data_IF_705353820151
#
_entry.id   IF_705353820151
#
_cell.length_a   1.000
_cell.length_b   1.000
_cell.length_c   1.000
_cell.angle_alpha   90.00
_cell.angle_beta   90.00
_cell.angle_gamma   90.00
#
_symmetry.space_group_name_H-M   'P 1'
#
loop_
_entity.id
_entity.type
_entity.pdbx_description
1 polymer ?
#
# COMPACT_ATOMS: atom_id res chain seq x y z
N UNK A 1 24.76 15.95 56.53
CA UNK A 1 24.73 15.77 54.98
C UNK A 1 24.86 14.31 54.39
N UNK A 2 25.53 13.09 55.01
CA UNK A 2 25.80 11.96 54.13
C UNK A 2 24.51 11.24 53.79
N UNK A 3 23.61 11.14 55.24
CA UNK A 3 22.37 10.86 54.51
C UNK A 3 21.13 11.21 53.86
N UNK A 4 21.21 12.62 53.52
CA UNK A 4 20.62 13.15 52.65
C UNK A 4 21.12 12.88 51.33
N UNK A 5 22.47 12.53 51.63
CA UNK A 5 23.02 12.68 49.82
C UNK A 5 22.64 11.20 49.72
N UNK A 6 22.46 10.22 50.10
CA UNK A 6 22.57 9.25 50.18
C UNK A 6 21.13 8.77 50.13
N UNK A 7 20.09 9.24 50.40
CA UNK A 7 18.44 9.35 50.10
C UNK A 7 17.67 10.04 48.56
N UNK A 8 18.70 10.82 48.67
CA UNK A 8 18.52 11.35 47.11
C UNK A 8 19.00 10.71 45.65
N UNK A 9 20.66 9.99 46.34
CA UNK A 9 20.96 9.26 45.29
C UNK A 9 20.40 7.46 45.10
N UNK A 10 19.69 7.32 46.39
CA UNK A 10 18.77 6.10 46.18
C UNK A 10 17.58 6.50 45.44
N UNK A 11 17.23 7.75 45.37
CA UNK A 11 15.88 8.45 44.78
C UNK A 11 15.74 8.45 43.74
N UNK A 12 17.11 8.70 42.88
CA UNK A 12 17.38 9.04 41.36
C UNK A 12 17.86 7.47 40.76
N UNK A 13 18.35 6.91 41.93
CA UNK A 13 18.56 5.47 41.23
C UNK A 13 17.73 4.49 40.71
N UNK A 14 16.57 4.51 41.96
CA UNK A 14 15.63 3.32 42.03
C UNK A 14 14.45 3.53 40.26
N UNK A 15 14.52 4.93 40.18
CA UNK A 15 13.74 4.97 38.22
C UNK A 15 14.84 4.56 37.45
N UNK A 16 16.28 4.27 37.34
CA UNK A 16 16.76 4.12 36.49
C UNK A 16 17.42 2.95 36.59
N UNK A 17 17.45 2.12 37.67
CA UNK A 17 17.09 0.89 37.80
C UNK A 17 15.74 -0.05 37.36
N UNK A 18 14.54 0.84 37.54
CA UNK A 18 13.52 0.45 37.44
C UNK A 18 13.34 0.63 35.50
N UNK A 19 13.95 1.60 34.70
CA UNK A 19 13.63 1.95 33.31
C UNK A 19 14.97 1.00 32.73
N UNK A 20 15.82 0.93 33.17
CA UNK A 20 16.90 -0.05 32.97
C UNK A 20 16.24 -1.61 32.96
N UNK A 21 16.01 -1.96 33.73
CA UNK A 21 14.96 -3.35 33.67
C UNK A 21 13.87 -3.67 33.26
N UNK A 22 13.07 -2.97 32.73
CA UNK A 22 12.00 -2.36 31.91
C UNK A 22 12.84 -2.69 30.28
N UNK A 23 13.25 -2.22 30.18
CA UNK A 23 14.37 -1.60 28.84
C UNK A 23 14.70 -3.19 28.22
N UNK A 24 15.69 -3.49 29.16
CA UNK A 24 16.42 -5.13 29.17
C UNK A 24 15.31 -6.16 29.07
N UNK A 25 14.36 -5.85 30.06
CA UNK A 25 13.41 -7.24 29.73
C UNK A 25 12.52 -6.93 28.45
N UNK A 26 12.30 -6.20 27.95
CA UNK A 26 11.27 -5.91 26.41
C UNK A 26 12.53 -6.21 25.37
N UNK A 27 13.74 -5.55 25.65
CA UNK A 27 14.84 -5.66 24.22
C UNK A 27 15.03 -7.24 24.42
N UNK A 28 14.74 -7.95 25.49
CA UNK A 28 15.50 -9.49 25.71
C UNK A 28 14.08 -10.25 24.90
N UNK A 29 12.79 -9.70 24.91
CA UNK A 29 11.91 -10.40 24.69
C UNK A 29 11.44 -10.04 22.97
N UNK A 30 11.95 -8.93 22.67
CA UNK A 30 11.71 -8.49 21.19
C UNK A 30 12.88 -9.47 20.33
N UNK A 31 14.04 -9.93 20.65
CA UNK A 31 14.92 -10.93 20.68
C UNK A 31 15.03 -12.16 20.56
N UNK A 32 14.25 -12.73 21.45
CA UNK A 32 13.94 -14.20 21.38
C UNK A 32 12.34 -13.83 21.10
N UNK A 33 11.55 -12.99 20.44
CA UNK A 33 10.66 -13.36 19.52
C UNK A 33 11.08 -13.17 18.09
N UNK A 34 12.16 -12.38 17.82
CA UNK A 34 12.69 -12.70 16.46
C UNK A 34 13.32 -13.73 16.32
N UNK A 35 14.16 -13.97 17.18
CA UNK A 35 14.93 -15.80 16.95
C UNK A 35 13.84 -16.68 16.71
N UNK A 36 12.83 -16.72 17.35
CA UNK A 36 11.57 -17.89 16.95
C UNK A 36 11.24 -17.81 16.04
N UNK A 37 10.85 -16.53 15.54
CA UNK A 37 10.75 -16.72 14.08
C UNK A 37 11.51 -16.70 13.27
N UNK A 38 13.08 -16.30 12.90
CA UNK A 38 13.78 -16.92 12.29
C UNK A 38 13.91 -18.75 12.18
N UNK A 39 13.76 -19.37 13.21
CA UNK A 39 14.04 -20.54 13.30
C UNK A 39 12.47 -21.50 13.15
N UNK A 40 11.72 -21.04 12.55
CA UNK A 40 10.73 -21.36 12.26
C UNK A 40 10.29 -20.97 10.80
N UNK A 41 11.46 -21.29 9.57
CA UNK A 41 10.86 -20.78 8.21
C UNK A 41 9.71 -20.32 7.65
N UNK A 42 8.73 -20.56 7.79
CA UNK A 42 7.63 -20.52 7.73
C UNK A 42 6.43 -19.58 7.88
N UNK A 43 6.26 -18.35 7.28
CA UNK A 43 5.60 -17.29 7.37
C UNK A 43 4.49 -17.68 6.67
N UNK A 44 3.04 -17.85 7.34
CA UNK A 44 1.90 -17.89 5.95
C UNK A 44 2.03 -19.39 5.19
N UNK A 45 2.90 -20.25 5.02
CA UNK A 45 3.43 -21.28 3.69
C UNK A 45 4.44 -20.37 2.77
N UNK A 46 5.04 -19.41 3.00
CA UNK A 46 6.49 -19.38 2.59
C UNK A 46 7.75 -19.41 3.01
N UNK A 47 8.81 -19.92 2.82
CA UNK A 47 10.03 -19.41 3.45
C UNK A 47 10.49 -17.90 3.31
N UNK A 48 11.02 -17.77 4.10
CA UNK A 48 11.92 -16.85 4.86
C UNK A 48 13.13 -17.23 5.55
N UNK A 49 13.91 -16.12 5.45
CA UNK A 49 15.51 -15.74 5.67
C UNK A 49 16.00 -14.96 6.30
N UNK A 50 16.19 -14.51 7.54
CA UNK A 50 16.91 -13.08 7.64
C UNK A 50 17.38 -13.34 8.42
N UNK A 51 18.72 -12.21 8.68
CA UNK A 51 19.82 -12.01 10.21
C UNK A 51 18.97 -10.77 10.53
N UNK A 52 19.14 -11.01 12.63
CA UNK A 52 18.62 -9.83 12.85
C UNK A 52 20.12 -9.45 13.40
N UNK A 53 20.37 -8.40 14.00
CA UNK A 53 20.85 -7.17 15.00
C UNK A 53 20.25 -7.76 16.49
N UNK A 54 21.61 -6.87 16.95
CA UNK A 54 21.11 -7.06 18.36
C UNK A 54 19.49 -5.90 18.68
N UNK A 55 19.27 -5.65 19.49
CA UNK A 55 18.18 -4.46 19.92
C UNK A 55 19.73 -3.31 20.49
N UNK A 56 18.94 -1.84 19.83
CA UNK A 56 19.69 -1.10 20.42
C UNK A 56 18.60 -0.12 20.57
N UNK A 57 19.72 1.16 21.11
CA UNK A 57 19.01 2.26 21.33
C UNK A 57 18.75 2.80 22.56
N UNK A 58 19.06 2.10 23.86
CA UNK A 58 19.28 2.18 24.87
C UNK A 58 19.69 4.10 25.58
N UNK A 59 18.48 4.38 26.28
CA UNK A 59 17.45 4.18 27.09
C UNK A 59 16.37 4.57 26.35
N UNK A 60 16.01 5.02 25.08
CA UNK A 60 15.09 5.82 24.43
C UNK A 60 14.51 5.57 23.39
N UNK A 61 15.17 4.54 22.84
CA UNK A 61 14.79 3.63 21.60
C UNK A 61 14.83 2.41 21.78
N UNK A 62 13.91 1.38 20.81
CA UNK A 62 14.37 -0.16 20.28
C UNK A 62 14.69 0.07 19.11
N UNK A 63 15.30 0.00 18.45
CA UNK A 63 16.28 -0.06 17.05
C UNK A 63 16.93 -1.39 16.86
N UNK A 64 16.20 -2.04 15.85
CA UNK A 64 16.51 -3.32 15.19
C UNK A 64 17.11 -3.47 13.21
N UNK A 65 18.07 -4.04 13.64
CA UNK A 65 18.62 -3.48 12.00
C UNK A 65 18.42 -5.41 11.33
N UNK A 66 17.47 -5.75 10.48
CA UNK A 66 17.29 -6.95 9.96
C UNK A 66 17.94 -7.10 8.25
N UNK A 67 19.18 -7.73 8.22
CA UNK A 67 19.81 -7.84 7.25
C UNK A 67 19.57 -9.33 6.45
N UNK A 68 20.10 -9.30 5.04
CA UNK A 68 19.94 -10.62 4.61
C UNK A 68 18.50 -10.99 4.09
N UNK A 69 17.63 -10.13 4.10
CA UNK A 69 16.63 -10.24 3.63
C UNK A 69 16.23 -11.33 2.52
N UNK A 70 15.49 -12.42 2.97
CA UNK A 70 14.83 -12.95 1.71
C UNK A 70 13.79 -13.91 1.81
N UNK A 71 12.67 -13.45 1.37
CA UNK A 71 11.05 -14.11 1.76
C UNK A 71 10.53 -14.14 0.03
N UNK A 72 10.68 -15.87 0.46
CA UNK A 72 9.80 -16.25 -1.39
C UNK A 72 9.02 -17.67 -1.15
N UNK A 73 8.05 -18.01 -1.69
CA UNK A 73 7.49 -19.28 -1.68
C UNK A 73 8.49 -19.67 -3.03
N UNK A 74 8.47 -20.47 -3.30
CA UNK A 74 9.41 -21.56 -4.00
C UNK A 74 8.62 -21.76 -5.32
N UNK A 75 9.67 -21.46 -6.20
CA UNK A 75 8.98 -21.32 -7.74
C UNK A 75 7.54 -20.18 -7.72
N UNK A 76 7.64 -19.30 -7.19
CA UNK A 76 6.35 -18.00 -7.68
C UNK A 76 6.67 -16.86 -7.60
N UNK A 77 7.89 -16.50 -6.25
CA UNK A 77 8.19 -15.04 -5.82
C UNK A 77 9.26 -14.83 -5.03
N UNK A 78 10.38 -14.67 -4.84
CA UNK A 78 11.11 -13.86 -4.05
C UNK A 78 11.27 -12.68 -3.62
N UNK A 79 11.41 -12.18 -2.40
CA UNK A 79 11.40 -10.74 -1.94
C UNK A 79 12.57 -10.78 -1.77
N UNK A 80 13.46 -10.06 -2.09
CA UNK A 80 15.01 -9.61 -1.08
C UNK A 80 15.31 -8.24 -0.96
N UNK A 81 16.12 -7.85 0.42
CA UNK A 81 16.73 -6.59 0.84
C UNK A 81 17.87 -6.70 1.42
N UNK A 82 18.65 -5.87 1.44
CA UNK A 82 19.51 -5.82 2.29
C UNK A 82 19.48 -5.77 3.68
N UNK A 83 19.25 -4.22 4.25
CA UNK A 83 18.88 -4.23 5.28
C UNK A 83 17.61 -3.68 5.72
N UNK A 84 16.52 -4.00 6.85
CA UNK A 84 15.35 -2.82 6.84
C UNK A 84 15.85 -2.09 8.33
N UNK A 85 15.53 -1.27 8.83
CA UNK A 85 15.35 -0.66 10.32
C UNK A 85 14.35 -0.49 10.74
N UNK A 86 13.97 -1.30 11.92
CA UNK A 86 12.89 -1.31 12.21
C UNK A 86 12.96 -0.17 13.98
N UNK A 87 12.11 1.29 14.02
CA UNK A 87 12.74 1.22 15.36
C UNK A 87 11.58 1.88 16.16
N UNK A 88 11.32 1.87 17.18
CA UNK A 88 10.29 2.04 18.47
C UNK A 88 10.45 3.34 19.48
N UNK A 89 9.68 3.97 20.10
CA UNK A 89 10.52 4.70 21.17
C UNK A 89 10.15 4.01 22.71
N UNK A 90 10.97 3.76 23.27
CA UNK A 90 10.89 3.30 24.25
C UNK A 90 9.33 3.23 25.75
N UNK A 91 8.77 5.05 25.24
CA UNK A 91 7.92 5.14 26.12
C UNK A 91 6.47 4.72 25.24
N UNK A 92 6.84 4.44 24.12
CA UNK A 92 5.56 4.67 22.88
C UNK A 92 5.97 3.02 21.99
N UNK A 93 6.60 1.74 22.62
CA UNK A 93 6.90 0.67 21.74
C UNK A 93 5.31 0.36 20.71
N UNK A 94 4.83 0.93 20.66
CA UNK A 94 2.82 0.68 19.91
C UNK A 94 3.41 1.18 19.12
N UNK A 95 3.59 2.00 18.31
CA UNK A 95 4.51 2.92 17.54
C UNK A 95 5.83 2.59 17.15
N UNK A 96 5.75 2.04 15.72
CA UNK A 96 6.91 1.41 14.92
C UNK A 96 6.82 2.02 13.56
N UNK A 97 8.29 2.10 13.42
CA UNK A 97 8.92 2.58 12.17
C UNK A 97 9.72 1.96 11.52
N UNK A 98 9.65 1.70 10.30
CA UNK A 98 10.48 1.19 9.23
C UNK A 98 10.86 1.93 8.44
N UNK A 99 11.96 1.59 8.45
CA UNK A 99 13.02 2.39 6.97
C UNK A 99 12.66 1.20 5.93
N UNK A 100 12.59 1.17 4.59
CA UNK A 100 12.24 0.57 3.68
C UNK A 100 13.22 1.17 2.40
N UNK A 101 14.49 1.81 3.05
CA UNK A 101 14.95 2.98 1.78
C UNK A 101 16.17 2.14 0.90
N UNK A 102 16.82 1.07 1.36
CA UNK A 102 17.43 0.11 0.73
C UNK A 102 16.99 -0.52 -0.23
N UNK A 103 17.74 -0.81 -1.61
CA UNK A 103 17.11 -1.11 -2.42
C UNK A 103 16.21 -2.58 -2.65
N UNK A 104 15.63 -2.73 -2.95
CA UNK A 104 14.76 -4.27 -2.73
C UNK A 104 14.84 -4.82 -4.52
N UNK A 105 14.89 -5.89 -4.47
CA UNK A 105 14.05 -7.25 -5.54
C UNK A 105 13.62 -7.38 -5.29
N UNK A 106 12.22 -7.93 -6.16
CA UNK A 106 10.98 -8.65 -6.56
C UNK A 106 11.52 -9.70 -7.94
N UNK A 107 12.13 -11.34 -7.84
CA UNK A 107 12.33 -12.25 -8.61
C UNK A 107 11.36 -13.07 -8.94
N UNK A 108 10.63 -13.67 -10.15
CA UNK A 108 9.51 -14.42 -9.81
C UNK A 108 9.16 -14.79 -11.58
N UNK A 109 8.21 -15.79 -11.77
CA UNK A 109 7.73 -16.21 -13.05
C UNK A 109 7.34 -15.13 -14.28
N UNK A 110 7.49 -13.70 -13.67
CA UNK A 110 7.23 -12.65 -13.93
C UNK A 110 8.88 -11.60 -14.74
N UNK A 111 9.63 -12.07 -13.91
CA UNK A 111 11.04 -11.43 -14.53
C UNK A 111 11.83 -10.86 -13.04
N UNK A 112 12.67 -10.17 -12.87
CA UNK A 112 13.05 -9.15 -12.02
C UNK A 112 12.82 -7.95 -12.19
N UNK A 113 12.25 -7.31 -11.14
CA UNK A 113 12.21 -6.50 -10.57
C UNK A 113 12.61 -5.62 -9.34
N UNK A 114 13.72 -4.45 -9.80
CA UNK A 114 14.12 -3.73 -9.24
C UNK A 114 13.62 -2.39 -8.12
N UNK A 115 13.53 -2.41 -6.74
CA UNK A 115 13.00 -1.31 -6.25
C UNK A 115 14.22 -0.60 -5.90
N UNK A 116 14.02 0.58 -5.95
CA UNK A 116 15.00 2.08 -5.29
C UNK A 116 14.33 3.30 -4.80
N UNK A 117 14.18 3.66 -3.52
CA UNK A 117 14.13 4.28 -3.28
C UNK A 117 14.87 5.22 -2.10
N UNK A 118 14.65 6.93 -2.67
CA UNK A 118 16.01 7.82 -1.37
C UNK A 118 15.23 8.08 0.10
N UNK A 119 13.85 7.95 -0.41
CA UNK A 119 12.88 7.81 1.20
C UNK A 119 12.01 6.19 1.51
N UNK A 120 11.84 5.52 2.31
CA UNK A 120 11.00 4.60 1.99
C UNK A 120 10.67 4.50 3.37
N UNK A 121 10.05 5.20 3.77
CA UNK A 121 9.00 5.02 5.47
C UNK A 121 7.99 4.49 5.51
N UNK A 122 7.55 3.67 6.79
CA UNK A 122 6.25 2.98 7.10
C UNK A 122 6.51 3.25 8.49
N UNK A 123 5.40 3.90 8.78
CA UNK A 123 4.74 4.34 10.39
C UNK A 123 3.65 3.35 10.49
N UNK A 124 3.51 2.70 11.74
CA UNK A 124 2.45 1.65 12.16
C UNK A 124 2.26 1.91 13.67
N UNK A 125 0.99 2.68 13.66
CA UNK A 125 0.54 2.58 15.07
C UNK A 125 -0.38 1.46 15.41
N UNK A 126 -0.49 0.80 16.63
CA UNK A 126 -1.27 0.27 16.86
C UNK A 126 -1.80 0.44 18.55
N UNK A 127 -3.49 0.13 18.90
CA UNK A 127 -3.84 0.72 19.35
C UNK A 127 -3.88 -0.19 20.90
N UNK A 128 -3.87 0.54 21.96
CA UNK A 128 -3.26 0.59 23.19
C UNK A 128 -4.26 -0.59 23.97
N UNK A 129 -4.56 -1.76 23.36
CA UNK A 129 -5.30 -2.75 23.99
C UNK A 129 -4.52 -4.48 23.84
N UNK A 130 -5.10 -5.22 24.21
CA UNK A 130 -4.63 -6.56 24.43
C UNK A 130 -4.25 -7.32 23.06
N UNK A 131 -5.34 -6.69 22.09
CA UNK A 131 -4.97 -7.69 20.24
C UNK A 131 -4.34 -6.91 20.30
N UNK A 132 -3.76 -5.46 20.14
CA UNK A 132 -2.87 -4.64 19.72
C UNK A 132 -3.73 -4.07 18.14
N UNK A 133 -4.97 -3.86 18.30
CA UNK A 133 -5.30 -3.49 16.66
C UNK A 133 -5.26 -2.31 15.71
N UNK A 134 -4.60 -2.66 15.08
CA UNK A 134 -4.26 -1.54 13.98
C UNK A 134 -5.25 0.21 14.33
N UNK A 135 -4.57 0.89 14.54
CA UNK A 135 -5.26 2.39 14.77
C UNK A 135 -4.46 3.57 13.91
N UNK A 136 -3.44 3.09 12.64
CA UNK A 136 -3.46 4.03 11.76
C UNK A 136 -1.74 3.46 11.04
N UNK A 137 -1.51 3.49 9.72
CA UNK A 137 -0.35 3.05 8.69
C UNK A 137 -0.43 3.92 7.92
N UNK A 138 0.73 4.96 8.16
CA UNK A 138 1.75 5.73 7.46
C UNK A 138 2.23 5.12 6.13
N UNK A 139 2.51 5.74 5.39
CA UNK A 139 3.75 4.91 4.06
C UNK A 139 4.05 5.68 3.32
N UNK A 140 5.12 6.69 3.50
CA UNK A 140 5.71 7.33 2.70
C UNK A 140 6.86 7.11 1.81
N UNK A 141 7.05 7.33 0.53
CA UNK A 141 8.25 7.03 -0.54
C UNK A 141 8.31 7.96 -1.27
N UNK A 142 9.63 8.81 -1.21
CA UNK A 142 10.01 9.74 -2.12
C UNK A 142 11.21 8.60 -3.34
N UNK A 143 11.23 9.48 -4.38
CA UNK A 143 11.86 9.42 -5.55
C UNK A 143 12.54 7.98 -6.00
N UNK A 144 10.80 7.22 -6.01
CA UNK A 144 11.01 5.72 -6.17
C UNK A 144 11.09 5.17 -8.08
N UNK A 145 12.38 4.57 -8.21
CA UNK A 145 13.13 3.73 -9.13
C UNK A 145 12.66 2.45 -9.39
N UNK A 146 11.73 2.12 -10.49
CA UNK A 146 11.63 1.06 -11.17
C UNK A 146 12.02 -0.06 -12.19
N UNK A 147 13.03 -1.07 -11.96
CA UNK A 147 13.39 -1.06 -13.09
C UNK A 147 13.69 -2.61 -13.02
N UNK A 148 13.12 -3.25 -14.39
CA UNK A 148 12.81 -4.63 -14.85
C UNK A 148 13.69 -4.98 -15.53
N UNK A 149 14.24 -6.25 -15.27
CA UNK A 149 15.07 -6.83 -15.85
C UNK A 149 16.85 -5.86 -15.84
N UNK A 150 16.88 -4.86 -14.91
CA UNK A 150 17.61 -4.47 -15.30
C UNK A 150 17.93 -2.96 -15.92
N UNK A 151 16.40 -2.78 -16.38
CA UNK A 151 16.73 -1.10 -17.29
C UNK A 151 15.18 -0.62 -16.49
N UNK A 152 15.72 0.87 -15.93
CA UNK A 152 15.00 1.59 -15.68
C UNK A 152 13.79 1.90 -16.32
N UNK A 153 12.17 1.10 -15.54
CA UNK A 153 11.11 1.36 -16.11
C UNK A 153 10.38 2.77 -16.40
N UNK A 154 10.65 3.12 -15.28
CA UNK A 154 9.81 4.05 -14.24
C UNK A 154 10.40 4.44 -13.18
N UNK A 155 9.78 5.99 -12.79
CA UNK A 155 10.07 6.87 -11.98
C UNK A 155 8.87 7.47 -10.97
N UNK A 156 8.73 7.84 -9.77
CA UNK A 156 8.15 8.20 -8.80
C UNK A 156 8.60 9.09 -8.35
N UNK A 157 7.80 10.63 -8.24
CA UNK A 157 8.67 11.82 -7.49
C UNK A 157 8.16 11.03 -6.34
N UNK A 158 6.63 10.92 -5.69
CA UNK A 158 6.22 10.86 -4.62
C UNK A 158 5.14 10.09 -4.58
N UNK A 159 5.31 9.00 -3.64
CA UNK A 159 3.92 7.86 -3.30
C UNK A 159 3.63 8.00 -1.52
N UNK A 160 2.44 7.98 -1.13
CA UNK A 160 2.14 8.18 -0.15
C UNK A 160 1.02 7.09 0.23
N UNK A 161 0.63 6.98 1.34
CA UNK A 161 -0.58 6.25 1.78
C UNK A 161 -0.88 6.36 3.30
N UNK A 162 -2.41 6.18 3.57
CA UNK A 162 -2.56 6.20 5.16
C UNK A 162 -3.90 5.50 5.00
N UNK A 163 -3.83 4.40 6.48
CA UNK A 163 -4.79 3.80 6.45
C UNK A 163 -5.25 4.40 8.60
N UNK A 164 -6.49 4.07 8.01
CA UNK A 164 -6.99 4.80 9.74
C UNK A 164 -8.13 3.97 10.40
N UNK A 165 -7.97 3.22 11.27
CA UNK A 165 -9.23 2.86 11.56
C UNK A 165 -10.01 3.92 12.24
N UNK A 166 -11.31 3.47 12.20
CA UNK A 166 -12.46 4.35 12.43
C UNK A 166 -12.50 4.63 14.23
N UNK A 167 -13.27 5.77 14.21
CA UNK A 167 -12.99 5.91 15.95
C UNK A 167 -14.11 4.81 16.20
N UNK A 168 -15.33 4.65 15.56
CA UNK A 168 -16.67 3.73 15.80
C UNK A 168 -17.42 2.36 15.37
N UNK A 169 -15.75 1.95 15.05
CA UNK A 169 -16.18 0.95 14.97
C UNK A 169 -14.49 -0.16 14.25
N UNK A 170 -14.35 -1.42 15.26
CA UNK A 170 -12.67 -1.54 14.64
C UNK A 170 -12.61 -2.04 14.04
N UNK A 171 -13.18 -2.59 12.62
CA UNK A 171 -13.62 -3.34 11.19
C UNK A 171 -13.19 -2.32 10.21
N UNK A 172 -13.87 -1.03 10.38
CA UNK A 172 -14.26 -0.08 9.28
C UNK A 172 -12.63 1.25 9.09
N UNK A 173 -11.68 0.90 7.90
CA UNK A 173 -10.61 2.12 7.91
C UNK A 173 -11.02 2.66 6.54
N UNK A 174 -10.72 4.05 6.98
CA UNK A 174 -9.78 5.07 5.63
C UNK A 174 -9.00 4.82 5.06
N UNK A 175 -9.09 4.81 3.91
CA UNK A 175 -7.99 4.49 3.14
C UNK A 175 -7.90 5.90 2.20
N UNK A 176 -6.46 6.28 2.39
CA UNK A 176 -5.81 7.37 1.65
C UNK A 176 -4.74 6.64 0.57
N UNK A 177 -4.82 7.02 -0.56
CA UNK A 177 -3.48 7.14 -1.53
C UNK A 177 -3.28 7.63 -2.18
N UNK A 178 -2.00 8.32 -2.90
CA UNK A 178 -1.45 8.80 -3.77
C UNK A 178 -0.23 8.76 -4.32
N UNK A 179 -0.23 9.17 -5.89
CA UNK A 179 1.07 8.71 -6.11
C UNK A 179 0.93 10.12 -7.24
N UNK A 180 2.13 10.96 -7.02
CA UNK A 180 2.69 11.76 -7.58
C UNK A 180 3.81 11.80 -9.27
N UNK A 181 3.66 12.50 -10.10
CA UNK A 181 4.60 12.40 -11.21
C UNK A 181 5.30 11.25 -11.56
N UNK A 182 4.19 10.22 -11.71
CA UNK A 182 4.83 8.73 -12.35
C UNK A 182 4.94 9.03 -13.64
N UNK A 183 6.69 8.64 -13.95
CA UNK A 183 7.44 8.99 -15.11
C UNK A 183 7.09 7.11 -15.63
N UNK A 184 6.55 7.36 -17.17
CA UNK A 184 6.72 6.11 -18.13
C UNK A 184 7.45 6.09 -19.55
N UNK A 185 8.60 7.42 -19.35
CA UNK A 185 9.02 7.76 -20.63
C UNK A 185 9.93 6.52 -21.01
N UNK A 186 10.66 5.73 -20.44
CA UNK A 186 11.22 4.75 -21.05
C UNK A 186 10.14 3.31 -21.29
N UNK A 187 9.24 3.44 -20.60
CA UNK A 187 7.95 2.44 -20.96
C UNK A 187 7.44 2.56 -22.28
N UNK A 188 6.81 4.13 -22.64
CA UNK A 188 5.99 4.60 -23.24
C UNK A 188 6.46 5.69 -24.62
N UNK A 189 7.69 4.15 -25.23
CA UNK A 189 8.42 5.02 -26.26
C UNK A 189 7.56 5.38 -27.21
N UNK A 190 7.43 6.69 -27.80
CA UNK A 190 7.16 6.84 -29.41
C UNK A 190 5.33 7.76 -28.99
N UNK A 191 5.24 7.95 -27.59
CA UNK A 191 4.10 8.97 -27.01
C UNK A 191 4.36 10.22 -27.20
N UNK A 192 4.10 10.90 -27.32
CA UNK A 192 4.12 12.82 -26.98
C UNK A 192 4.50 12.82 -25.67
N UNK A 193 5.04 14.00 -24.93
CA UNK A 193 6.16 14.46 -24.00
C UNK A 193 4.78 14.04 -23.10
N UNK A 194 4.03 14.56 -23.06
CA UNK A 194 2.49 14.69 -22.71
C UNK A 194 1.67 13.73 -21.79
N UNK A 195 1.99 13.04 -22.55
CA UNK A 195 1.60 11.20 -22.45
C UNK A 195 2.88 10.13 -21.89
N UNK A 196 3.84 10.57 -21.36
CA UNK A 196 5.13 10.71 -20.86
C UNK A 196 4.69 9.99 -19.46
N UNK A 197 4.13 11.23 -18.70
CA UNK A 197 4.10 11.19 -17.20
C UNK A 197 2.76 11.15 -17.04
N UNK A 198 2.34 10.72 -15.80
CA UNK A 198 0.74 10.82 -15.23
C UNK A 198 1.16 11.32 -14.02
N UNK A 199 0.53 12.78 -14.04
CA UNK A 199 0.77 13.88 -12.87
C UNK A 199 0.52 13.05 -11.74
N UNK A 200 -0.62 12.34 -11.47
CA UNK A 200 -1.27 12.88 -10.19
C UNK A 200 -2.27 11.01 -10.70
N UNK A 201 -2.14 10.06 -9.43
CA UNK A 201 -2.72 9.30 -8.64
C UNK A 201 -3.06 9.34 -7.75
N UNK A 202 -4.88 9.50 -7.60
CA UNK A 202 -5.00 9.44 -6.40
C UNK A 202 -6.52 8.36 -5.72
N UNK A 203 -6.06 8.10 -3.91
CA UNK A 203 -7.59 6.87 -4.35
C UNK A 203 -8.07 7.79 -2.82
N UNK A 204 -9.51 7.19 -2.50
CA UNK A 204 -9.91 7.53 -1.21
C UNK A 204 -11.06 6.74 -0.96
N UNK A 205 -11.01 6.04 0.52
CA UNK A 205 -11.99 5.16 0.25
C UNK A 205 -12.52 4.67 1.99
N UNK A 206 -13.40 3.91 1.83
CA UNK A 206 -13.84 3.14 3.31
C UNK A 206 -14.16 1.89 2.56
N UNK A 207 -13.35 0.93 3.47
CA UNK A 207 -13.19 -0.45 3.57
C UNK A 207 -13.86 -0.99 4.84
N UNK A 208 -14.52 -1.29 4.87
CA UNK A 208 -15.48 -2.34 5.95
C UNK A 208 -14.37 -4.42 6.00
N UNK A 209 -13.78 -4.50 6.72
CA UNK A 209 -13.12 -5.75 7.13
C UNK A 209 -13.97 -6.53 8.00
N UNK A 210 -13.98 -8.54 8.03
CA UNK A 210 -14.83 -8.95 8.34
C UNK A 210 -14.06 -9.17 10.12
N UNK A 211 -13.25 -8.87 9.95
CA UNK A 211 -12.19 -8.82 11.47
C UNK A 211 -11.59 -7.94 10.97
N UNK A 212 -11.28 -7.01 12.67
CA UNK A 212 -9.99 -6.02 12.53
C UNK A 212 -8.65 -6.26 12.37
N UNK A 213 -7.93 -5.53 11.82
CA UNK A 213 -6.89 -5.84 12.08
C UNK A 213 -5.72 -5.99 12.96
N UNK A 214 -5.34 -7.20 13.51
CA UNK A 214 -5.18 -6.98 14.54
C UNK A 214 -3.82 -8.31 14.69
N UNK A 215 -3.73 -8.25 16.25
CA UNK A 215 -2.11 -9.53 15.98
C UNK A 215 -2.76 -10.96 15.74
N UNK A 216 -3.82 -11.45 16.27
CA UNK A 216 -4.43 -12.56 16.23
C UNK A 216 -5.07 -13.14 14.54
N UNK A 217 -5.65 -11.51 13.72
CA UNK A 217 -5.49 -11.48 12.31
C UNK A 217 -4.08 -12.12 11.67
N UNK A 218 -2.75 -11.27 12.14
CA UNK A 218 -1.77 -11.96 11.17
C UNK A 218 -1.61 -12.95 11.16
N UNK A 219 -1.86 -13.62 11.78
CA UNK A 219 -1.61 -15.53 12.51
C UNK A 219 -2.75 -16.29 11.89
N UNK A 220 -4.03 -15.76 11.52
CA UNK A 220 -5.22 -16.73 10.94
C UNK A 220 -5.52 -16.45 9.17
N UNK A 221 -4.61 -15.22 8.99
CA UNK A 221 -5.05 -15.23 8.00
C UNK A 221 -5.48 -13.28 7.54
N UNK A 222 -5.67 -12.89 6.37
CA UNK A 222 -5.80 -11.87 5.95
C UNK A 222 -7.28 -11.54 5.77
N UNK A 223 -7.89 -10.90 6.78
CA UNK A 223 -9.18 -10.24 6.58
C UNK A 223 -10.48 -10.34 5.57
N UNK A 224 -11.43 -10.76 5.14
CA UNK A 224 -11.83 -10.27 3.96
C UNK A 224 -12.63 -8.89 4.20
N UNK A 225 -12.32 -8.45 2.75
CA UNK A 225 -13.05 -7.21 2.01
C UNK A 225 -14.95 -7.77 2.55
N UNK A 226 -15.45 -6.46 3.04
CA UNK A 226 -17.04 -7.04 2.84
C UNK A 226 -17.60 -5.90 2.54
N UNK A 227 -16.91 -4.87 2.57
CA UNK A 227 -17.78 -3.44 1.83
C UNK A 227 -16.24 -2.49 1.60
N UNK A 228 -16.71 -1.75 0.16
CA UNK A 228 -15.84 -0.52 0.10
C UNK A 228 -16.54 0.51 -0.48
N UNK A 229 -16.57 1.29 -0.33
CA UNK A 229 -17.37 2.50 -0.62
C UNK A 229 -15.83 3.55 -1.31
N UNK A 230 -15.48 3.22 -2.44
CA UNK A 230 -14.70 4.20 -2.79
C UNK A 230 -15.49 5.78 -3.13
N UNK A 231 -14.61 6.78 -2.63
CA UNK A 231 -15.31 8.08 -2.65
C UNK A 231 -14.95 8.95 -4.01
N UNK A 232 -13.37 7.76 -4.26
CA UNK A 232 -12.61 8.82 -5.44
C UNK A 232 -11.84 8.30 -5.66
N UNK A 233 -11.60 7.65 -6.97
CA UNK A 233 -10.12 7.18 -7.42
C UNK A 233 -10.07 8.34 -8.50
N UNK A 234 -8.51 8.88 -8.44
CA UNK A 234 -8.38 10.39 -9.92
C UNK A 234 -7.33 9.53 -11.12
N UNK A 235 -7.42 9.89 -11.70
CA UNK A 235 -5.75 9.66 -12.54
C UNK A 235 -5.53 11.42 -13.18
N UNK A 236 -5.11 11.92 -13.55
CA UNK A 236 -4.33 12.62 -14.16
C UNK A 236 -3.14 12.43 -15.08
N UNK A 237 -3.52 12.37 -16.35
CA UNK A 237 -2.90 12.02 -17.40
C UNK A 237 -3.00 12.96 -18.11
N UNK A 238 -1.93 13.87 -18.59
CA UNK A 238 -1.94 15.23 -19.73
C UNK A 238 -3.31 15.66 -19.29
N UNK A 239 -4.05 16.65 -20.24
CA UNK A 239 -5.11 17.22 -20.44
C UNK A 239 -6.56 16.08 -19.86
N UNK A 240 -5.94 15.05 -19.80
CA UNK A 240 -7.37 13.71 -19.38
C UNK A 240 -7.25 13.64 -18.01
N UNK A 241 -8.47 13.71 -17.54
CA UNK A 241 -8.71 13.06 -16.08
C UNK A 241 -9.92 12.18 -15.86
N UNK A 242 -9.25 11.27 -14.98
CA UNK A 242 -10.49 10.19 -15.14
C UNK A 242 -11.01 10.02 -13.56
N UNK A 243 -11.69 9.88 -13.12
CA UNK A 243 -12.37 9.70 -11.83
C UNK A 243 -13.24 8.77 -12.09
N UNK A 244 -13.30 8.15 -10.86
CA UNK A 244 -13.64 6.39 -10.39
C UNK A 244 -14.54 7.09 -8.83
N UNK A 245 -15.36 6.37 -8.94
CA UNK A 245 -16.56 6.12 -7.91
C UNK A 245 -16.90 4.93 -8.19
N UNK A 246 -17.39 4.21 -6.90
CA UNK A 246 -17.76 2.92 -6.13
C UNK A 246 -18.16 2.29 -5.19
N UNK A 247 -19.18 2.06 -4.93
CA UNK A 247 -20.27 1.36 -3.96
C UNK A 247 -20.08 -0.21 -3.84
N UNK A 248 -19.27 -1.09 -3.48
CA UNK A 248 -18.70 -2.68 -3.62
C UNK A 248 -19.00 -3.30 -2.43
N UNK A 249 -19.77 -4.54 -2.44
CA UNK A 249 -20.30 -5.02 -1.24
C UNK A 249 -19.90 -6.62 -1.86
N UNK A 250 -19.03 -7.21 -0.75
CA UNK A 250 -18.41 -8.91 -0.96
C UNK A 250 -19.19 -10.20 -0.28
N UNK A 251 -19.97 -10.55 -1.37
CA UNK A 251 -20.72 -12.38 -0.76
C UNK A 251 -20.06 -12.99 -0.12
N UNK A 252 -20.74 -13.81 0.90
CA UNK A 252 -19.85 -14.78 1.52
C UNK A 252 -19.26 -15.81 0.69
N UNK A 253 -19.21 -15.61 -0.51
CA UNK A 253 -17.89 -16.75 -1.51
C UNK A 253 -16.70 -15.69 -1.98
N UNK A 254 -16.79 -14.30 -1.22
CA UNK A 254 -15.78 -13.53 -1.46
C UNK A 254 -15.87 -12.52 -3.02
N UNK A 255 -17.48 -13.45 -4.01
CA UNK A 255 -17.41 -12.38 -5.29
C UNK A 255 -18.43 -10.83 -4.62
N UNK A 256 -17.65 -9.97 -5.71
CA UNK A 256 -17.76 -8.33 -5.31
C UNK A 256 -19.29 -8.22 -6.58
N UNK A 257 -20.23 -7.22 -5.48
CA UNK A 257 -21.33 -6.92 -6.43
C UNK A 257 -21.19 -5.29 -6.15
N UNK A 258 -22.02 -4.44 -7.30
CA UNK A 258 -22.14 -3.33 -6.66
C UNK A 258 -21.89 -2.16 -7.78
N UNK A 259 -22.30 -0.86 -8.13
CA UNK A 259 -22.33 0.16 -9.22
C UNK A 259 -20.60 0.86 -8.83
N UNK A 260 -20.53 1.07 -9.76
CA UNK A 260 -19.33 1.83 -10.01
C UNK A 260 -19.67 3.06 -11.36
N UNK A 261 -18.95 4.46 -10.94
CA UNK A 261 -18.96 5.31 -12.26
C UNK A 261 -17.80 5.92 -12.61
N UNK A 262 -17.54 6.09 -13.76
CA UNK A 262 -16.63 6.09 -14.85
C UNK A 262 -17.08 7.40 -15.16
N UNK A 263 -16.28 8.71 -14.68
CA UNK A 263 -16.11 9.69 -15.59
C UNK A 263 -14.81 10.17 -16.54
N UNK A 264 -14.67 10.40 -17.24
CA UNK A 264 -13.47 10.54 -18.33
C UNK A 264 -13.57 12.06 -18.63
N UNK A 265 -13.39 13.56 -18.05
CA UNK A 265 -12.83 14.70 -18.97
C UNK A 265 -11.75 14.29 -19.93
N UNK A 266 -12.00 15.09 -21.18
CA UNK A 266 -11.44 15.14 -22.01
C UNK A 266 -11.29 13.88 -22.73
N UNK A 267 -12.23 12.93 -22.72
CA UNK A 267 -12.61 11.73 -23.11
C UNK A 267 -12.55 11.48 -25.14
N UNK A 268 -12.45 12.39 -25.68
CA UNK A 268 -12.03 12.09 -27.06
C UNK A 268 -10.60 12.10 -27.50
N UNK A 269 -10.03 13.07 -26.25
CA UNK A 269 -8.53 12.88 -26.17
C UNK A 269 -7.75 11.80 -25.98
N UNK A 270 -8.67 11.12 -24.93
CA UNK A 270 -8.36 9.39 -24.71
C UNK A 270 -8.91 8.61 -25.73
N UNK A 271 -9.73 8.96 -26.39
CA UNK A 271 -10.30 8.23 -27.69
C UNK A 271 -9.32 8.18 -28.60
N UNK A 272 -8.90 9.30 -28.99
CA UNK A 272 -7.60 9.80 -29.69
C UNK A 272 -6.44 8.99 -29.60
N UNK A 273 -5.68 8.76 -28.38
CA UNK A 273 -4.71 8.23 -28.36
C UNK A 273 -4.86 6.43 -28.12
N UNK A 274 -5.76 5.84 -27.51
CA UNK A 274 -6.24 4.68 -27.44
C UNK A 274 -6.03 4.18 -28.88
N UNK A 275 -6.86 4.97 -29.91
CA UNK A 275 -7.11 4.93 -31.23
C UNK A 275 -5.52 4.84 -32.09
N UNK A 276 -4.69 5.65 -31.83
CA UNK A 276 -3.08 5.71 -32.51
C UNK A 276 -2.09 4.62 -32.00
N UNK A 277 -2.61 4.37 -30.59
CA UNK A 277 -1.94 3.07 -30.13
C UNK A 277 -2.58 1.49 -30.36
N UNK A 278 -3.59 1.63 -31.38
CA UNK A 278 -3.75 -0.14 -31.99
C UNK A 278 -4.97 -0.39 -31.22
N UNK A 279 -5.24 0.31 -30.33
CA UNK A 279 -6.60 -0.94 -29.25
C UNK A 279 -7.56 -0.69 -29.44
N UNK A 280 -8.31 -0.08 -30.66
CA UNK A 280 -9.24 0.27 -31.38
C UNK A 280 -9.23 -0.40 -33.07
N UNK A 281 -10.27 -1.31 -33.65
CA UNK A 281 -10.19 -2.12 -34.64
C UNK A 281 -10.15 -0.62 -36.13
N UNK A 282 -9.71 -0.32 -37.00
CA UNK A 282 -10.23 0.70 -37.76
C UNK A 282 -11.56 1.32 -38.11
N UNK A 283 -12.21 -0.68 -37.96
CA UNK A 283 -13.71 -0.93 -38.76
C UNK A 283 -14.51 -0.88 -37.68
N UNK A 284 -14.14 -0.08 -36.42
CA UNK A 284 -15.35 -0.11 -35.34
C UNK A 284 -14.74 1.25 -34.83
N UNK A 285 -13.76 2.18 -35.01
CA UNK A 285 -13.49 3.50 -34.61
C UNK A 285 -15.01 4.47 -34.56
N UNK A 286 -15.57 5.03 -36.14
CA UNK A 286 -16.72 5.09 -35.68
C UNK A 286 -17.80 4.93 -35.20
N UNK A 287 -17.76 3.68 -35.43
CA UNK A 287 -19.12 2.35 -34.26
C UNK A 287 -19.20 3.31 -32.30
N UNK A 288 -17.80 2.84 -32.12
CA UNK A 288 -17.36 3.62 -30.58
C UNK A 288 -17.58 5.24 -30.75
N UNK A 289 -16.71 5.87 -30.93
CA UNK A 289 -16.78 6.93 -30.95
C UNK A 289 -18.50 7.64 -31.25
N UNK A 290 -19.57 7.49 -31.92
CA UNK A 290 -20.74 7.35 -32.09
C UNK A 290 -21.72 7.27 -30.70
N UNK A 291 -21.41 6.09 -30.07
CA UNK A 291 -21.83 5.62 -28.91
C UNK A 291 -21.36 6.58 -27.79
N UNK A 292 -19.80 7.15 -27.58
CA UNK A 292 -19.11 7.54 -26.28
C UNK A 292 -20.12 9.17 -26.57
N UNK A 293 -20.04 9.39 -28.18
CA UNK A 293 -20.98 10.93 -28.39
C UNK A 293 -22.27 11.13 -27.94
N UNK A 294 -22.75 10.01 -28.11
CA UNK A 294 -23.82 10.33 -27.61
C UNK A 294 -24.63 10.14 -25.94
N UNK A 295 -23.34 8.65 -25.67
CA UNK A 295 -23.65 8.98 -23.92
C UNK A 295 -22.90 10.60 -23.58
N UNK A 296 -22.26 10.85 -24.38
CA UNK A 296 -21.53 11.96 -23.35
C UNK A 296 -22.89 13.42 -23.78
N UNK A 297 -23.67 13.41 -24.85
CA UNK A 297 -24.66 14.29 -25.21
C UNK A 297 -25.88 14.09 -23.89
N UNK A 298 -25.86 12.86 -23.53
CA UNK A 298 -27.00 12.12 -22.39
C UNK A 298 -26.47 12.11 -21.15
N UNK A 299 -25.11 12.64 -21.23
CA UNK A 299 -24.69 13.04 -19.61
C UNK A 299 -24.81 14.69 -19.52
N UNK A 300 -25.03 15.38 -20.13
CA UNK A 300 -25.39 16.78 -20.35
C UNK A 300 -24.10 17.38 -20.57
N UNK A 301 -22.97 16.83 -21.00
CA UNK A 301 -21.48 17.76 -21.22
C UNK A 301 -21.10 16.67 -22.65
N UNK A 302 -20.49 17.48 -23.43
CA UNK A 302 -19.74 16.75 -24.93
C UNK A 302 -17.76 16.53 -24.40
N UNK A 303 -17.92 17.30 -23.48
CA UNK A 303 -16.12 17.20 -22.85
C UNK A 303 -16.01 15.84 -21.95
N UNK A 304 -16.97 15.58 -21.24
CA UNK A 304 -16.92 14.77 -20.17
C UNK A 304 -17.78 13.47 -20.53
N UNK A 305 -17.27 12.43 -20.30
CA UNK A 305 -18.30 11.50 -20.63
C UNK A 305 -18.36 10.30 -18.80
N UNK A 306 -19.46 9.98 -18.52
CA UNK A 306 -19.71 9.28 -17.83
C UNK A 306 -20.73 7.86 -18.15
N UNK A 307 -19.65 6.79 -17.93
CA UNK A 307 -20.18 5.43 -17.86
C UNK A 307 -20.38 4.42 -16.71
N UNK A 308 -21.78 5.28 -16.62
CA UNK A 308 -22.27 3.72 -15.45
C UNK A 308 -22.02 2.44 -15.56
N UNK A 309 -21.17 2.07 -14.62
CA UNK A 309 -20.65 0.05 -14.88
C UNK A 309 -21.59 -0.55 -13.28
N UNK A 310 -22.18 -2.09 -13.62
CA UNK A 310 -22.41 -2.72 -12.84
C UNK A 310 -21.47 -3.94 -12.65
N UNK A 311 -21.30 -4.18 -11.23
CA UNK A 311 -20.41 -5.30 -11.18
C UNK A 311 -21.24 -6.24 -10.62
N UNK A 312 -21.37 -7.44 -11.06
CA UNK A 312 -22.24 -8.71 -10.50
C UNK A 312 -20.96 -10.12 -10.79
N UNK A 313 -21.13 -10.63 -9.51
CA UNK A 313 -20.23 -11.86 -8.98
C UNK A 313 -18.86 -11.40 -10.09
N UNK A 314 -17.90 -10.73 -9.05
CA UNK A 314 -17.37 -9.79 -10.13
C UNK A 314 -16.92 -9.54 -11.58
N UNK A 315 -18.48 -9.61 -12.65
CA UNK A 315 -18.45 -9.44 -13.76
C UNK A 315 -18.79 -8.36 -14.14
N UNK A 316 -17.85 -7.20 -15.07
CA UNK A 316 -18.31 -5.99 -15.05
C UNK A 316 -18.77 -5.97 -16.09
N UNK A 317 -19.85 -4.89 -16.11
CA UNK A 317 -20.62 -4.85 -17.78
C UNK A 317 -21.47 -3.53 -17.53
N UNK A 318 -21.22 -2.91 -18.92
CA UNK A 318 -22.01 -1.61 -18.76
C UNK A 318 -23.63 -2.24 -19.58
N UNK A 319 -24.76 -2.24 -19.04
CA UNK A 319 -25.49 -2.57 -20.24
C UNK A 319 -25.71 -4.13 -20.15
N UNK A 320 -26.09 -4.55 -21.40
CA UNK A 320 -25.64 -5.87 -21.53
C UNK A 320 -24.04 -6.18 -22.23
N UNK A 321 -23.46 -5.34 -22.36
CA UNK A 321 -22.22 -5.84 -22.67
C UNK A 321 -21.19 -5.57 -21.45
N UNK A 322 -20.71 -6.95 -21.48
CA UNK A 322 -19.60 -7.55 -20.10
C UNK A 322 -17.91 -6.76 -20.83
N UNK A 323 -17.52 -6.14 -19.80
CA UNK A 323 -16.04 -5.78 -20.44
C UNK A 323 -14.81 -5.81 -19.62
N UNK A 324 -15.16 -7.22 -18.74
CA UNK A 324 -14.66 -7.73 -18.40
C UNK A 324 -14.98 -8.35 -16.82
N UNK A 325 -14.02 -9.21 -15.93
CA UNK A 325 -13.90 -9.88 -14.39
C UNK A 325 -12.56 -9.14 -14.02
N UNK A 326 -13.32 -9.27 -12.54
CA UNK A 326 -12.05 -8.83 -11.46
C UNK A 326 -11.63 -10.26 -11.35
N UNK A 327 -10.52 -9.99 -10.54
CA UNK A 327 -9.93 -11.06 -10.17
C UNK A 327 -10.39 -11.99 -9.15
#
# INVERSE_FOLDING_TARGET
MTKFVKRIALLIAIPFFIWTGYWTAFAYAIERGISLASQNPQISGTAAQFEVASVTGYPQNFAIGITEIEIGAKDRFTWATQEVLVEAKSYQPNRINVDLSDPHSISGSIGSLGIDAELADLSVFFKPNLQLSLGNLDANFQNVILSFEGITGAEIETMSAHVSASPNTETNYQVTAQIQNLNLSNMLVGLGSDYQRIQNISLSAEAQLSQPLDRLTMASGAPRLRMLLLHEALINYGDISVLLDAKLVSSEAGALNGNVNLTVQNWKTLFSLVKRLGYIEPDLEEFFYTILVNLAIEGGSEDSLTIPLTITNNTISFGALTLGVLP
#
